data_IF_459615007837
#
_entry.id   IF_459615007837
#
_cell.length_a   1.000
_cell.length_b   1.000
_cell.length_c   1.000
_cell.angle_alpha   90.00
_cell.angle_beta   90.00
_cell.angle_gamma   90.00
#
_symmetry.space_group_name_H-M   'P 1'
#
loop_
_entity.id
_entity.type
_entity.pdbx_description
1 polymer ?
#
# COMPACT_ATOMS: atom_id res chain seq x y z
N UNK A 1 27.26 63.70 -28.67
CA UNK A 1 26.40 62.46 -29.33
C UNK A 1 27.68 61.29 -28.73
N UNK A 2 27.03 60.59 -27.47
CA UNK A 2 27.79 58.94 -27.38
C UNK A 2 26.20 58.61 -26.46
N UNK A 3 26.59 57.06 -27.71
CA UNK A 3 25.76 56.43 -27.25
C UNK A 3 25.88 55.17 -26.68
N UNK A 4 25.85 55.00 -25.20
CA UNK A 4 25.98 54.04 -24.46
C UNK A 4 25.05 52.64 -25.17
N UNK A 5 25.29 51.66 -25.63
CA UNK A 5 24.88 50.59 -25.15
C UNK A 5 24.91 49.55 -24.34
N UNK A 6 23.80 48.87 -23.45
CA UNK A 6 23.56 48.29 -22.49
C UNK A 6 23.06 46.53 -22.93
N UNK A 7 24.46 45.87 -23.37
CA UNK A 7 24.36 44.84 -23.19
C UNK A 7 23.34 44.21 -21.74
N UNK A 8 22.33 43.35 -22.23
CA UNK A 8 21.24 42.68 -20.97
C UNK A 8 21.98 40.67 -21.59
N UNK A 9 22.82 40.76 -20.60
CA UNK A 9 22.83 39.41 -20.56
C UNK A 9 21.73 38.66 -19.93
N UNK A 10 21.31 37.49 -20.82
CA UNK A 10 19.83 36.63 -20.63
C UNK A 10 20.31 35.49 -19.76
N UNK A 11 20.32 35.30 -18.38
CA UNK A 11 20.76 33.65 -17.80
C UNK A 11 19.64 32.64 -18.03
N UNK A 12 19.41 32.30 -19.16
CA UNK A 12 18.51 31.18 -19.57
C UNK A 12 18.82 30.09 -18.63
N UNK A 13 18.00 29.95 -17.28
CA UNK A 13 17.70 28.60 -16.26
C UNK A 13 16.77 27.51 -17.35
N UNK A 14 17.68 26.77 -17.62
CA UNK A 14 17.52 25.55 -18.07
C UNK A 14 16.67 25.03 -16.72
N UNK A 15 15.61 24.43 -17.00
CA UNK A 15 14.73 23.65 -15.38
C UNK A 15 14.89 22.34 -16.32
N UNK A 16 15.91 21.27 -15.84
CA UNK A 16 16.20 20.05 -16.01
C UNK A 16 14.69 19.07 -15.23
N UNK A 17 13.87 19.10 -15.94
CA UNK A 17 12.93 17.46 -15.26
C UNK A 17 13.35 16.50 -15.00
N UNK A 18 14.42 16.75 -13.64
CA UNK A 18 14.35 15.15 -13.26
C UNK A 18 13.13 13.91 -13.81
N UNK A 19 13.28 13.36 -14.67
CA UNK A 19 12.51 12.16 -14.69
C UNK A 19 12.44 11.45 -13.46
N UNK A 20 11.32 11.32 -12.39
CA UNK A 20 11.32 10.57 -11.14
C UNK A 20 12.14 9.01 -11.42
N UNK A 21 12.84 8.70 -11.35
CA UNK A 21 13.33 7.32 -11.45
C UNK A 21 12.22 5.87 -11.19
N UNK A 22 11.62 5.26 -11.97
CA UNK A 22 10.59 3.93 -11.82
C UNK A 22 11.18 3.14 -10.90
N UNK A 23 10.91 2.56 -9.88
CA UNK A 23 11.45 1.75 -8.96
C UNK A 23 11.41 0.16 -9.59
N UNK A 24 12.25 -0.97 -8.92
CA UNK A 24 12.44 -2.11 -10.07
C UNK A 24 11.79 -3.00 -9.75
N UNK A 25 11.32 -3.84 -10.44
CA UNK A 25 10.21 -4.87 -9.95
C UNK A 25 10.44 -6.11 -9.35
N UNK A 26 11.62 -6.37 -9.50
CA UNK A 26 11.80 -7.30 -8.76
C UNK A 26 12.83 -8.32 -9.80
N UNK A 27 12.00 -8.75 -11.04
CA UNK A 27 12.84 -9.43 -12.18
C UNK A 27 11.45 -9.80 -13.01
N UNK A 28 11.16 -11.30 -13.48
CA UNK A 28 10.59 -11.34 -14.43
C UNK A 28 9.03 -11.51 -13.39
N UNK A 29 7.98 -11.15 -14.09
CA UNK A 29 6.53 -11.36 -13.29
C UNK A 29 5.73 -11.89 -13.47
N UNK A 30 5.14 -12.74 -12.06
CA UNK A 30 4.52 -14.02 -11.96
C UNK A 30 3.06 -13.66 -11.56
N UNK A 31 1.81 -14.47 -12.88
CA UNK A 31 0.49 -13.79 -12.44
C UNK A 31 -0.29 -14.59 -11.68
N UNK A 32 -0.75 -13.70 -10.16
CA UNK A 32 -2.00 -14.49 -9.66
C UNK A 32 -3.30 -14.34 -10.75
N UNK A 33 -3.22 -15.29 -11.26
CA UNK A 33 -4.26 -15.94 -12.40
C UNK A 33 -5.98 -15.68 -11.64
N UNK A 34 -6.61 -15.18 -12.12
CA UNK A 34 -8.27 -15.03 -11.15
C UNK A 34 -9.04 -15.22 -12.42
N UNK A 35 -9.91 -16.29 -12.28
CA UNK A 35 -10.32 -16.56 -12.76
C UNK A 35 -12.73 -16.65 -11.95
N UNK A 36 -13.81 -16.46 -12.87
CA UNK A 36 -14.76 -16.45 -11.82
C UNK A 36 -15.44 -17.67 -13.44
N UNK A 37 -15.97 -18.70 -12.71
CA UNK A 37 -16.79 -19.67 -13.30
C UNK A 37 -17.46 -19.83 -12.45
N UNK A 38 -18.85 -20.44 -12.49
CA UNK A 38 -20.28 -20.83 -11.92
C UNK A 38 -20.58 -20.20 -10.08
N UNK A 39 -20.05 -19.06 -10.66
CA UNK A 39 -19.98 -18.17 -9.45
C UNK A 39 -18.83 -18.24 -7.80
N UNK A 40 -18.06 -19.08 -8.76
CA UNK A 40 -16.69 -19.55 -7.73
C UNK A 40 -15.77 -18.97 -8.32
N UNK A 41 -14.93 -17.97 -7.74
CA UNK A 41 -13.51 -17.60 -8.18
C UNK A 41 -12.40 -19.14 -7.77
N UNK A 42 -11.75 -18.82 -8.83
CA UNK A 42 -10.75 -20.29 -8.77
C UNK A 42 -9.73 -18.87 -9.20
N UNK A 43 -8.69 -18.89 -8.10
CA UNK A 43 -7.03 -18.83 -8.40
C UNK A 43 -6.27 -19.47 -8.52
N UNK A 44 -5.13 -19.61 -9.56
CA UNK A 44 -3.91 -19.83 -9.43
C UNK A 44 -2.41 -19.09 -9.61
N UNK A 45 -1.57 -19.38 -9.80
CA UNK A 45 -0.27 -18.62 -10.15
C UNK A 45 0.75 -19.15 -11.01
N UNK A 46 0.99 -18.59 -12.04
CA UNK A 46 1.92 -19.01 -13.25
C UNK A 46 2.83 -19.80 -13.34
N UNK A 47 3.90 -19.24 -11.79
CA UNK A 47 4.82 -19.76 -11.71
C UNK A 47 5.28 -20.23 -9.92
N UNK A 48 4.40 -21.27 -9.89
CA UNK A 48 3.95 -21.24 -8.32
C UNK A 48 5.36 -22.06 -7.23
N UNK A 49 6.50 -22.53 -8.42
CA UNK A 49 7.78 -23.16 -8.54
C UNK A 49 8.67 -22.32 -8.12
N UNK A 50 8.70 -20.70 -8.53
CA UNK A 50 9.50 -19.78 -8.32
C UNK A 50 9.20 -19.22 -6.82
N UNK A 51 8.06 -19.31 -6.25
CA UNK A 51 8.14 -18.97 -4.54
C UNK A 51 8.82 -19.75 -3.45
N UNK A 52 9.36 -18.85 -2.69
CA UNK A 52 9.13 -17.55 -2.69
C UNK A 52 9.76 -16.76 -2.94
N UNK A 53 9.42 -15.51 -3.72
CA UNK A 53 9.95 -14.78 -4.69
C UNK A 53 11.04 -13.89 -3.82
N UNK A 54 11.80 -12.92 -3.75
CA UNK A 54 13.61 -12.40 -3.43
C UNK A 54 12.63 -11.05 -3.73
N UNK A 55 12.44 -10.10 -1.91
CA UNK A 55 12.80 -8.96 -2.41
C UNK A 55 14.42 -8.50 -2.12
N UNK A 56 14.07 -7.04 -2.83
CA UNK A 56 15.33 -6.33 -2.82
C UNK A 56 15.47 -5.29 -2.17
N UNK A 57 16.53 -4.97 -1.70
CA UNK A 57 16.93 -3.06 -1.28
C UNK A 57 17.82 -2.31 -2.59
N UNK A 58 17.78 -2.08 -3.49
CA UNK A 58 18.12 -1.96 -4.23
C UNK A 58 19.05 -0.20 -4.01
N UNK A 59 19.36 0.02 -3.10
CA UNK A 59 19.56 1.29 -2.42
C UNK A 59 19.57 2.35 -2.84
N UNK A 60 18.42 2.55 -3.49
CA UNK A 60 17.49 3.47 -4.39
C UNK A 60 16.90 4.41 -3.75
N UNK A 61 16.89 5.70 -3.99
CA UNK A 61 16.18 6.56 -3.46
C UNK A 61 15.01 7.37 -4.37
N UNK A 62 13.32 7.55 -3.86
CA UNK A 62 12.57 7.71 -4.95
C UNK A 62 12.09 9.33 -4.59
N UNK A 63 11.51 9.87 -5.23
CA UNK A 63 10.48 11.22 -4.90
C UNK A 63 9.32 10.95 -5.13
N UNK A 64 8.47 12.04 -4.72
CA UNK A 64 7.20 12.02 -4.87
C UNK A 64 6.79 10.48 -3.72
N UNK A 65 5.63 9.85 -4.41
CA UNK A 65 4.71 8.63 -3.84
C UNK A 65 5.64 7.03 -3.52
N UNK A 66 6.32 7.29 -4.70
CA UNK A 66 7.59 6.21 -4.81
C UNK A 66 8.18 6.16 -3.86
N UNK A 67 8.56 7.28 -2.79
CA UNK A 67 9.76 6.93 -1.14
C UNK A 67 9.14 6.34 -0.31
N UNK A 68 7.97 5.88 -0.39
CA UNK A 68 7.61 4.68 0.86
C UNK A 68 8.18 3.62 0.32
N UNK A 69 8.83 3.23 -0.55
CA UNK A 69 9.57 2.12 -0.71
C UNK A 69 11.08 2.74 -0.15
N UNK A 70 11.70 3.49 0.28
CA UNK A 70 13.41 4.44 0.30
C UNK A 70 13.65 3.05 2.17
N UNK A 71 15.32 2.71 1.37
CA UNK A 71 15.57 2.19 2.83
C UNK A 71 15.10 0.60 3.30
N UNK A 72 13.88 -0.07 2.46
CA UNK A 72 13.28 -1.23 2.32
C UNK A 72 13.68 -2.28 1.09
N UNK A 73 13.64 -3.55 1.54
CA UNK A 73 13.30 -4.77 0.74
C UNK A 73 11.77 -4.26 0.48
N UNK A 74 12.09 -4.26 -1.60
CA UNK A 74 10.76 -4.03 -2.01
C UNK A 74 10.91 -5.64 -3.34
N UNK A 75 9.52 -5.77 -3.90
CA UNK A 75 9.33 -6.75 -4.77
C UNK A 75 8.01 -6.12 -5.34
N UNK A 76 7.66 -6.40 -6.71
CA UNK A 76 6.14 -6.54 -7.41
C UNK A 76 6.25 -6.75 -8.32
N UNK A 77 6.60 -8.24 -8.19
CA UNK A 77 6.51 -9.36 -9.75
C UNK A 77 5.41 -10.35 -9.54
N UNK A 78 4.59 -10.10 -8.23
CA UNK A 78 3.42 -10.87 -8.18
C UNK A 78 2.49 -9.50 -9.30
N UNK A 79 1.27 -9.77 -9.66
CA UNK A 79 0.51 -9.47 -10.40
C UNK A 79 -0.92 -10.39 -10.42
N UNK A 80 -1.77 -9.59 -10.13
CA UNK A 80 -3.56 -9.73 -10.31
C UNK A 80 -3.75 -9.44 -11.54
N UNK A 81 -3.95 -10.66 -11.99
CA UNK A 81 -4.66 -10.66 -13.56
C UNK A 81 -5.97 -11.28 -13.64
N UNK A 82 -6.90 -10.54 -14.56
CA UNK A 82 -7.87 -11.60 -14.43
C UNK A 82 -7.49 -12.57 -15.98
N UNK A 83 -7.99 -13.71 -15.42
CA UNK A 83 -7.89 -15.21 -16.83
C UNK A 83 -8.94 -14.96 -17.41
N UNK A 84 -9.57 -14.23 -18.33
CA UNK A 84 -10.69 -14.68 -18.81
C UNK A 84 -11.62 -13.29 -18.93
N UNK A 85 -12.80 -13.64 -18.98
CA UNK A 85 -13.89 -12.55 -18.65
C UNK A 85 -14.33 -12.63 -17.58
N UNK A 86 -14.57 -11.96 -16.80
CA UNK A 86 -15.60 -11.58 -15.46
C UNK A 86 -16.79 -10.79 -15.76
N UNK A 87 -17.54 -11.38 -15.66
CA UNK A 87 -18.88 -10.61 -15.49
C UNK A 87 -19.90 -10.75 -14.49
N UNK A 88 -20.02 -9.63 -13.95
CA UNK A 88 -20.38 -9.38 -12.68
C UNK A 88 -22.18 -8.85 -12.60
N UNK A 89 -22.76 -8.86 -11.81
CA UNK A 89 -23.65 -8.42 -11.38
C UNK A 89 -23.59 -6.72 -11.14
N UNK A 90 -24.29 -6.03 -12.10
CA UNK A 90 -24.13 -4.57 -11.89
C UNK A 90 -24.03 -3.62 -10.42
N UNK A 91 -23.53 -4.61 -9.45
CA UNK A 91 -23.51 -3.76 -8.31
C UNK A 91 -22.87 -4.91 -7.12
N UNK A 92 -21.95 -5.72 -8.09
CA UNK A 92 -21.28 -6.24 -7.35
C UNK A 92 -19.81 -5.68 -8.30
N UNK A 93 -18.81 -5.88 -7.18
CA UNK A 93 -17.35 -5.50 -7.91
C UNK A 93 -16.62 -7.00 -7.00
N UNK A 94 -15.46 -7.11 -7.52
CA UNK A 94 -14.33 -8.07 -7.49
C UNK A 94 -13.54 -7.09 -5.86
N UNK A 95 -13.28 -8.03 -4.98
CA UNK A 95 -12.64 -8.04 -3.94
C UNK A 95 -11.06 -8.60 -3.27
N UNK A 96 -10.50 -8.26 -2.79
CA UNK A 96 -9.13 -8.54 -2.38
C UNK A 96 -9.23 -8.36 -0.87
N UNK A 97 -8.91 -9.05 0.01
CA UNK A 97 -8.16 -8.68 1.26
C UNK A 97 -7.57 -9.85 2.01
N UNK A 98 -6.56 -9.66 2.24
CA UNK A 98 -5.60 -10.71 3.23
C UNK A 98 -6.49 -11.44 4.68
N UNK A 99 -6.15 -12.19 5.10
CA UNK A 99 -6.82 -13.33 5.77
C UNK A 99 -5.90 -13.44 6.54
N UNK A 100 -4.77 -13.78 6.28
CA UNK A 100 -3.54 -13.80 7.42
C UNK A 100 -2.18 -12.91 6.61
N UNK A 101 -1.73 -11.80 7.31
CA UNK A 101 -0.25 -11.46 6.94
C UNK A 101 0.91 -11.29 7.51
N UNK A 102 2.00 -11.33 7.51
CA UNK A 102 3.34 -11.05 8.06
C UNK A 102 3.41 -9.72 8.69
N UNK A 103 3.32 -9.49 9.87
CA UNK A 103 2.62 -8.00 10.40
C UNK A 103 3.74 -6.56 9.88
N UNK A 104 5.08 -6.92 9.93
CA UNK A 104 5.77 -5.96 9.09
C UNK A 104 5.43 -5.99 7.66
N UNK A 105 4.72 -6.64 6.77
CA UNK A 105 5.04 -6.62 5.26
C UNK A 105 3.76 -5.50 5.03
N UNK A 106 4.13 -4.81 3.68
CA UNK A 106 3.55 -3.64 3.60
C UNK A 106 3.44 -3.39 1.87
N UNK A 107 2.21 -3.18 1.95
CA UNK A 107 1.38 -3.33 0.21
C UNK A 107 0.89 -2.01 -0.12
N UNK A 108 1.75 -1.47 -1.21
CA UNK A 108 0.80 -0.67 -2.03
C UNK A 108 0.59 -0.61 -3.49
N UNK A 109 -0.27 -0.22 -3.54
CA UNK A 109 -1.25 -0.02 -5.26
C UNK A 109 -0.23 0.37 -6.28
N UNK A 110 0.27 -0.16 -7.45
CA UNK A 110 0.68 0.07 -8.98
C UNK A 110 0.44 1.41 -9.04
N UNK A 111 1.10 2.05 -9.63
CA UNK A 111 0.99 3.98 -10.39
C UNK A 111 0.93 4.99 -9.00
N UNK A 112 0.01 4.80 -8.41
CA UNK A 112 -0.04 5.48 -6.81
C UNK A 112 0.87 5.26 -5.47
N UNK A 113 1.50 4.23 -5.46
CA UNK A 113 1.87 4.35 -4.05
C UNK A 113 0.63 4.41 -2.85
N UNK A 114 -0.29 4.42 -2.94
CA UNK A 114 -1.19 4.33 -1.98
C UNK A 114 -1.04 3.34 -1.38
N UNK A 115 -1.43 3.61 0.50
CA UNK A 115 -0.85 1.67 0.92
C UNK A 115 -2.63 1.40 1.00
N UNK A 116 -2.49 -0.36 0.86
CA UNK A 116 -3.43 -0.88 0.66
C UNK A 116 -3.29 -2.09 1.93
N UNK A 117 -4.48 -3.10 2.16
CA UNK A 117 -4.15 -3.98 2.98
C UNK A 117 -3.69 -4.06 4.24
N UNK A 118 -4.55 -2.86 4.78
CA UNK A 118 -4.56 -2.01 6.51
C UNK A 118 -2.90 -1.50 6.16
N UNK A 119 -1.97 -1.49 5.50
CA UNK A 119 -0.63 -0.83 5.18
C UNK A 119 -0.96 1.01 5.80
N UNK A 120 -0.73 1.12 6.76
CA UNK A 120 -0.61 2.51 7.02
C UNK A 120 -2.33 2.88 7.63
N UNK A 121 -2.49 2.47 8.33
CA UNK A 121 -4.02 2.17 8.41
C UNK A 121 -4.78 2.28 7.34
N UNK A 122 -4.57 2.05 5.86
CA UNK A 122 -5.61 1.84 4.95
C UNK A 122 -6.99 0.82 4.90
N UNK A 123 -7.62 0.57 4.22
CA UNK A 123 -8.93 -0.77 4.26
C UNK A 123 -7.87 -1.77 3.94
N UNK A 124 -8.70 -2.78 5.07
CA UNK A 124 -8.01 -4.09 4.56
C UNK A 124 -8.78 -4.87 3.40
N UNK A 125 -10.03 -3.93 2.51
CA UNK A 125 -10.71 -4.53 1.62
C UNK A 125 -10.04 -3.40 0.34
N UNK A 126 -9.85 -4.14 -0.56
CA UNK A 126 -9.43 -2.84 -2.19
C UNK A 126 -10.32 -3.51 -2.96
N UNK A 127 -11.15 -2.97 -3.35
CA UNK A 127 -11.76 -3.21 -4.89
C UNK A 127 -10.63 -3.45 -6.27
N UNK A 128 -10.89 -4.49 -6.83
CA UNK A 128 -9.86 -4.59 -8.08
C UNK A 128 -10.85 -4.52 -9.03
N UNK A 129 -10.46 -3.71 -10.06
CA UNK A 129 -11.40 -4.05 -11.37
C UNK A 129 -10.94 -4.64 -12.56
N UNK A 130 -10.32 -6.30 -12.26
CA UNK A 130 -9.76 -7.22 -13.04
C UNK A 130 -8.63 -6.50 -13.83
N UNK A 131 -8.41 -5.59 -14.13
CA UNK A 131 -7.11 -4.65 -15.23
C UNK A 131 -5.46 -5.83 -14.08
N UNK A 132 -4.57 -6.01 -15.05
CA UNK A 132 -3.88 -6.39 -14.83
C UNK A 132 -2.67 -5.12 -13.68
N UNK A 133 -2.63 -5.53 -12.45
CA UNK A 133 -1.87 -4.53 -11.94
C UNK A 133 -0.80 -5.32 -10.82
N UNK A 134 0.28 -4.77 -11.00
CA UNK A 134 1.27 -5.48 -9.81
C UNK A 134 1.74 -4.38 -8.41
N UNK A 135 1.33 -5.07 -7.15
CA UNK A 135 1.50 -4.35 -6.18
C UNK A 135 3.08 -3.93 -5.38
N UNK A 136 3.42 -3.08 -4.96
CA UNK A 136 4.38 -3.42 -4.61
C UNK A 136 4.61 -3.61 -2.87
N UNK A 137 5.00 -5.11 -2.87
CA UNK A 137 5.41 -5.77 -1.63
C UNK A 137 6.57 -5.42 -1.04
N UNK A 138 6.71 -4.85 -0.01
CA UNK A 138 7.97 -3.83 0.98
C UNK A 138 7.56 -4.65 2.28
N UNK A 139 9.31 -4.63 2.81
CA UNK A 139 9.33 -4.75 4.11
C UNK A 139 11.00 -4.19 4.91
N UNK A 140 11.06 -4.05 6.18
CA UNK A 140 12.29 -3.41 6.36
C UNK A 140 13.38 -4.05 7.00
N UNK A 141 12.69 -5.48 8.08
CA UNK A 141 13.35 -6.16 8.04
C UNK A 141 14.20 -7.32 7.52
N UNK A 142 14.90 -7.77 7.56
CA UNK A 142 15.40 -9.08 6.64
C UNK A 142 14.36 -10.17 7.56
N UNK A 143 14.17 -11.23 6.77
CA UNK A 143 13.38 -12.15 7.05
C UNK A 143 12.42 -13.06 5.71
N UNK A 144 11.38 -13.92 5.92
CA UNK A 144 10.46 -13.90 5.12
C UNK A 144 9.32 -13.65 5.49
N UNK A 145 8.60 -13.49 4.60
CA UNK A 145 7.37 -13.18 4.38
C UNK A 145 5.82 -13.89 4.15
N UNK A 146 5.04 -13.79 4.43
CA UNK A 146 3.67 -14.12 3.79
C UNK A 146 2.77 -13.38 3.41
N UNK A 147 1.34 -13.86 2.86
CA UNK A 147 0.02 -13.05 2.88
C UNK A 147 -0.73 -13.99 2.04
N UNK A 148 -1.83 -14.59 3.01
CA UNK A 148 -3.05 -15.14 2.43
C UNK A 148 -3.87 -14.06 2.23
N UNK A 149 -4.20 -14.19 0.92
CA UNK A 149 -5.50 -12.91 0.46
C UNK A 149 -7.06 -14.43 0.21
N UNK A 150 -7.79 -13.46 0.41
CA UNK A 150 -9.24 -14.30 -0.51
C UNK A 150 -9.72 -13.23 -2.06
N UNK A 151 -10.00 -13.91 -2.46
CA UNK A 151 -10.93 -13.15 -3.82
C UNK A 151 -11.71 -13.74 -3.54
N UNK A 152 -13.10 -12.58 -3.41
CA UNK A 152 -14.18 -12.82 -4.21
C UNK A 152 -15.01 -11.69 -4.50
N UNK A 153 -16.37 -12.00 -4.94
CA UNK A 153 -17.34 -11.18 -5.51
C UNK A 153 -18.23 -10.81 -4.12
N UNK A 154 -17.64 -8.88 -4.19
CA UNK A 154 -18.69 -8.41 -2.96
C UNK A 154 -19.92 -7.28 -3.37
N UNK A 155 -20.70 -7.28 -3.15
CA UNK A 155 -21.25 -5.81 -3.29
C UNK A 155 -20.56 -4.47 -2.92
N UNK A 156 -21.16 -3.38 -3.36
CA UNK A 156 -20.45 -2.36 -3.68
C UNK A 156 -19.95 -1.78 -2.21
N UNK A 157 -20.37 -2.23 -1.09
CA UNK A 157 -20.03 -1.86 -0.08
C UNK A 157 -18.49 -2.90 0.74
N UNK A 158 -18.35 -3.85 -0.05
CA UNK A 158 -16.95 -5.25 0.01
C UNK A 158 -18.14 -6.19 0.83
N UNK A 159 -19.06 -6.10 1.13
CA UNK A 159 -19.95 -7.59 1.54
C UNK A 159 -19.89 -8.70 0.80
N UNK A 160 -19.54 -9.69 1.34
CA UNK A 160 -19.88 -10.52 0.24
C UNK A 160 -21.19 -11.23 -0.45
N UNK A 161 -21.24 -10.80 -1.55
CA UNK A 161 -22.56 -10.74 -2.70
C UNK A 161 -22.75 -12.59 -2.57
N UNK A 162 -24.14 -12.35 -2.16
CA UNK A 162 -24.88 -13.27 -2.32
C UNK A 162 -24.95 -14.96 -3.54
N UNK A 163 -24.43 -16.04 -2.99
CA UNK A 163 -24.56 -17.02 -4.36
C UNK A 163 -23.04 -17.14 -4.24
N UNK A 164 -22.15 -16.56 -4.31
CA UNK A 164 -20.82 -16.06 -4.73
C UNK A 164 -20.20 -17.21 -3.44
N UNK A 165 -18.49 -17.74 -4.39
CA UNK A 165 -18.30 -18.05 -3.16
C UNK A 165 -16.20 -17.81 -3.89
N UNK A 166 -15.43 -17.18 -2.42
CA UNK A 166 -14.52 -16.74 -3.05
C UNK A 166 -13.10 -17.96 -3.23
N UNK A 167 -12.34 -17.51 -3.51
CA UNK A 167 -11.17 -18.18 -3.64
C UNK A 167 -9.53 -17.76 -3.00
N UNK A 168 -9.21 -18.56 -2.57
CA UNK A 168 -8.00 -18.12 -1.24
C UNK A 168 -6.25 -18.06 -2.21
N UNK A 169 -5.51 -17.69 -1.85
CA UNK A 169 -3.90 -17.85 -2.36
C UNK A 169 -2.88 -17.37 -1.05
N UNK A 170 -1.91 -18.01 -1.16
CA UNK A 170 -0.55 -17.71 -0.23
C UNK A 170 0.38 -17.02 -0.92
N UNK A 171 0.90 -15.96 -1.13
CA UNK A 171 2.34 -15.79 -1.87
C UNK A 171 3.28 -15.42 -0.57
N UNK A 172 4.34 -15.68 -0.97
CA UNK A 172 5.68 -15.77 -0.17
C UNK A 172 6.53 -15.02 -0.78
N UNK A 173 7.49 -14.52 0.19
CA UNK A 173 8.55 -13.81 -0.06
C UNK A 173 9.70 -13.99 0.75
N UNK A 174 10.80 -13.64 0.27
CA UNK A 174 12.18 -13.58 1.07
C UNK A 174 13.17 -12.18 1.00
N UNK A 175 13.26 -11.52 2.26
CA UNK A 175 14.45 -10.30 2.03
C UNK A 175 15.75 -11.06 2.70
N UNK A 176 16.54 -11.67 2.63
CA UNK A 176 17.47 -12.20 2.36
C UNK A 176 18.75 -11.39 3.43
N UNK A 177 18.88 -12.11 4.09
CA UNK A 177 20.83 -11.28 4.96
C UNK A 177 21.19 -11.26 3.34
N UNK A 178 22.61 -10.18 3.45
CA UNK A 178 23.09 -9.52 2.34
C UNK A 178 21.88 -8.93 0.94
N UNK A 179 20.69 -8.62 1.42
CA UNK A 179 20.25 -7.66 0.29
C UNK A 179 20.94 -6.31 0.12
N UNK A 180 21.63 -5.76 0.41
CA UNK A 180 23.06 -5.36 0.27
C UNK A 180 23.57 -5.48 -0.89
N UNK A 181 23.33 -5.28 -2.13
CA UNK A 181 24.20 -5.70 -3.39
C UNK A 181 25.59 -6.02 -2.74
N UNK A 182 26.18 -6.59 -2.63
CA UNK A 182 27.67 -7.39 -2.53
C UNK A 182 28.43 -6.18 -1.96
N UNK A 183 28.14 -5.01 -0.72
CA UNK A 183 29.28 -4.24 -0.61
C UNK A 183 28.69 -3.02 0.80
N UNK A 184 29.33 -4.02 2.25
CA UNK A 184 29.50 -3.62 3.09
C UNK A 184 28.70 -2.46 3.38
N UNK A 185 27.89 -2.43 4.54
CA UNK A 185 27.23 -1.96 5.48
C UNK A 185 25.80 -2.06 6.41
N UNK A 186 26.27 -2.46 7.67
CA UNK A 186 25.80 -3.52 9.02
C UNK A 186 25.06 -2.04 8.80
N UNK A 187 23.38 -2.04 8.48
CA UNK A 187 22.69 -1.31 9.73
C UNK A 187 22.37 -2.54 10.20
N UNK A 188 22.57 -2.17 11.99
CA UNK A 188 22.15 -2.54 13.07
C UNK A 188 20.69 -2.69 13.37
N UNK A 189 19.84 -3.71 13.09
CA UNK A 189 18.65 -3.76 14.01
C UNK A 189 17.95 -2.49 14.65
N UNK A 190 17.27 -2.13 13.60
CA UNK A 190 16.56 -0.77 14.18
C UNK A 190 15.10 -1.45 14.96
N UNK A 191 14.95 -1.87 15.58
CA UNK A 191 13.67 -1.78 16.80
C UNK A 191 12.81 -1.24 16.36
N UNK A 192 11.77 -1.45 16.07
CA UNK A 192 10.36 -0.87 15.64
C UNK A 192 10.09 0.84 16.17
N UNK A 193 10.66 1.42 15.29
CA UNK A 193 10.55 3.30 15.69
C UNK A 193 9.95 3.32 15.03
N UNK A 194 7.97 3.65 15.56
CA UNK A 194 7.28 4.87 14.80
C UNK A 194 6.84 4.81 13.63
N UNK A 195 5.41 4.94 13.58
CA UNK A 195 4.57 5.37 12.75
C UNK A 195 5.68 6.45 11.60
N UNK A 196 6.32 6.50 10.04
CA UNK A 196 5.83 7.43 9.22
C UNK A 196 4.72 8.03 8.93
N UNK A 197 4.89 9.07 9.23
CA UNK A 197 3.30 10.01 9.05
C UNK A 197 3.32 9.74 7.71
N UNK A 198 1.94 9.79 7.39
CA UNK A 198 1.08 9.89 5.90
C UNK A 198 1.74 10.99 5.40
N UNK A 199 2.04 11.01 4.32
CA UNK A 199 2.46 12.58 3.34
C UNK A 199 1.12 12.96 3.12
N UNK A 200 0.59 14.45 4.02
CA UNK A 200 -0.82 15.42 3.35
C UNK A 200 -1.13 15.84 5.10
N UNK A 201 -0.69 15.85 5.85
CA UNK A 201 -1.17 16.73 7.37
C UNK A 201 -0.39 17.64 7.78
N UNK A 202 -0.13 19.01 7.38
CA UNK A 202 0.13 20.07 7.53
C UNK A 202 -0.34 20.19 9.17
N UNK A 203 0.41 20.63 10.30
CA UNK A 203 -0.02 20.36 11.45
C UNK A 203 -0.16 22.06 11.08
N UNK A 204 -1.23 21.73 11.56
CA UNK A 204 -1.99 23.59 12.26
C UNK A 204 -1.57 23.24 13.75
N UNK A 205 -1.08 24.38 13.93
CA UNK A 205 -0.33 24.81 15.39
C UNK A 205 -2.03 25.48 15.97
N UNK A 206 -2.60 24.44 17.23
CA UNK A 206 -3.85 25.48 17.40
C UNK A 206 -3.42 25.76 19.27
N UNK A 207 -3.25 27.05 19.20
CA UNK A 207 -2.57 27.62 20.73
C UNK A 207 -3.25 27.37 22.02
N UNK A 208 -2.99 26.47 23.11
CA UNK A 208 -3.74 26.71 23.77
C UNK A 208 -4.38 28.13 24.67
N UNK A 209 -5.49 27.81 25.23
CA UNK A 209 -5.99 28.17 26.33
C UNK A 209 -7.34 27.73 26.97
N UNK A 210 -6.62 27.72 28.19
CA UNK A 210 -7.38 28.21 29.46
C UNK A 210 -8.27 26.89 30.04
N UNK A 211 -7.83 26.42 31.38
CA UNK A 211 -8.93 26.10 32.10
C UNK A 211 -9.76 27.31 32.84
N UNK A 212 -11.74 26.47 33.04
CA UNK A 212 -12.14 27.53 33.94
C UNK A 212 -13.28 26.57 33.99
N UNK A 213 -13.19 25.59 35.11
CA UNK A 213 -14.31 24.94 35.45
C UNK A 213 -15.56 25.51 36.61
N UNK A 214 -16.76 25.92 36.31
CA UNK A 214 -18.14 26.25 36.97
C UNK A 214 -18.51 25.66 37.20
N UNK A 215 -18.92 24.89 38.68
CA UNK A 215 -19.97 23.82 38.98
C UNK A 215 -21.43 24.05 38.80
N UNK A 216 -22.62 23.17 39.34
CA UNK A 216 -23.53 23.45 40.19
C UNK A 216 -23.54 22.21 40.92
N UNK A 217 -24.34 23.15 42.35
CA UNK A 217 -24.47 21.73 43.08
C UNK A 217 -26.12 22.16 43.23
N UNK A 218 -26.40 20.24 43.59
CA UNK A 218 -27.41 20.11 44.39
C UNK A 218 -28.89 20.65 44.23
N UNK A 219 -30.13 20.12 44.03
CA UNK A 219 -30.84 19.79 44.41
C UNK A 219 -32.13 18.91 44.15
N UNK A 220 -33.18 18.25 45.49
CA UNK A 220 -33.52 17.63 45.94
C UNK A 220 -34.85 17.07 45.24
N UNK A 221 -35.43 15.96 44.89
CA UNK A 221 -36.54 15.48 45.29
C UNK A 221 -37.54 14.58 44.54
N UNK A 222 -37.79 13.20 45.71
CA UNK A 222 -38.99 12.43 45.53
C UNK A 222 -39.45 12.08 44.58
N UNK A 223 -39.35 10.86 44.43
CA UNK A 223 -40.92 9.55 44.52
C UNK A 223 -41.93 9.28 43.35
N UNK A 224 -42.91 8.08 43.20
CA UNK A 224 -42.89 7.78 42.21
C UNK A 224 -44.56 7.64 41.72
N UNK A 225 -44.65 7.16 40.98
CA UNK A 225 -46.00 6.05 40.67
C UNK A 225 -45.77 5.42 39.37
N UNK A 226 -46.76 4.21 39.56
CA UNK A 226 -47.10 2.30 39.32
C UNK A 226 -48.13 3.45 38.10
N UNK A 227 -48.18 2.69 36.44
CA UNK A 227 -49.05 1.85 36.09
C UNK A 227 -48.82 0.88 35.12
#
# INVERSE_FOLDING_TARGET
MSRVALQALACGALAASALAQAPRMGGEMSHVLVSLYQQRVYISLERPDEVPLTMRNYQERYSGSAGVLDRSGYNAQFGWLANGFISLPSDAAMWIEPLDQTPELRTFEQGTFAPIFGTAGSSSLWEWDGSMVHNWYSAFAIGDYTATYRVFVGELDGSPYPGFTGGEITLGWTYPTGGLGSTGGMFADVRATRQIPAPGRVARDRGGRGRGRATPAIERARAPNNH
#
